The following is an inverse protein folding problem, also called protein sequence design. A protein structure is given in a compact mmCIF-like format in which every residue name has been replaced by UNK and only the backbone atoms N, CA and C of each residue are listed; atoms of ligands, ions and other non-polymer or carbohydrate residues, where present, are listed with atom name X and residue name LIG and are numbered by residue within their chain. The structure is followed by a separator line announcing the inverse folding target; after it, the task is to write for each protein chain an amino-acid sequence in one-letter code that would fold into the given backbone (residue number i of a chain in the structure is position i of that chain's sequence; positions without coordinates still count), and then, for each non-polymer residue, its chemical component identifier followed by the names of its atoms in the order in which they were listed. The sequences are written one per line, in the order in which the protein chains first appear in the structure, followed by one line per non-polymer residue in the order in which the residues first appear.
data_IF_473181284937
#
_entry.id   IF_473181284937
#
_cell.length_a   1.000
_cell.length_b   1.000
_cell.length_c   1.000
_cell.angle_alpha   90.00
_cell.angle_beta   90.00
_cell.angle_gamma   90.00
#
_symmetry.space_group_name_H-M   'P 1'
#
loop_
_entity.id
_entity.type
_entity.pdbx_description
1 polymer ?
#
# COMPACT_ATOMS: atom_id res chain seq x y z
N UNK A 1 -19.83 -7.82 0.83
CA UNK A 1 -19.87 -6.51 0.93
C UNK A 1 -18.01 -5.71 1.08
N UNK A 2 -17.14 -6.41 0.96
CA UNK A 2 -15.77 -5.90 1.19
C UNK A 2 -14.76 -5.59 -0.17
N UNK A 3 -15.60 -5.57 -1.08
CA UNK A 3 -14.47 -5.45 -2.41
C UNK A 3 -13.92 -4.07 -2.67
N UNK A 4 -15.04 -3.14 -2.41
CA UNK A 4 -14.89 -1.77 -2.50
C UNK A 4 -14.38 -1.33 -1.26
N UNK A 5 -14.10 -2.02 -0.07
CA UNK A 5 -12.81 -1.68 0.79
C UNK A 5 -11.24 -1.99 0.29
N UNK A 6 -11.29 -2.70 -0.14
CA UNK A 6 -9.99 -3.71 -0.83
C UNK A 6 -9.80 -2.67 -2.25
N UNK A 7 -10.50 -1.65 -3.23
CA UNK A 7 -10.09 -0.88 -4.16
C UNK A 7 -9.82 0.43 -3.14
N UNK A 8 -10.62 0.76 -2.00
CA UNK A 8 -10.43 1.84 -1.67
C UNK A 8 -8.57 2.29 -0.84
N UNK A 9 -8.38 0.81 -0.58
CA UNK A 9 -6.97 0.35 0.39
C UNK A 9 -6.11 0.65 -0.75
N UNK A 10 -6.15 0.17 -2.29
CA UNK A 10 -5.35 -0.18 -2.98
C UNK A 10 -4.72 1.53 -3.52
N UNK A 11 -6.19 2.33 -3.87
CA UNK A 11 -6.06 3.90 -4.48
C UNK A 11 -5.24 4.30 -2.82
N UNK A 12 -5.32 3.92 -1.58
CA UNK A 12 -5.00 5.12 -0.10
C UNK A 12 -3.44 4.54 -0.76
N UNK A 13 -2.98 3.57 -0.51
CA UNK A 13 -1.71 2.97 -0.33
C UNK A 13 -0.96 3.45 -1.56
N UNK A 14 -1.46 3.65 -2.72
CA UNK A 14 -0.84 4.15 -3.65
C UNK A 14 -0.62 5.81 -3.42
N UNK A 15 -1.02 6.42 -3.00
CA UNK A 15 -1.16 7.58 -2.78
C UNK A 15 -0.54 7.73 -1.58
N UNK A 16 -0.30 7.02 -0.33
CA UNK A 16 0.95 7.58 0.78
C UNK A 16 2.19 6.65 0.17
N UNK A 17 2.11 6.08 -0.72
CA UNK A 17 3.79 5.47 -1.42
C UNK A 17 4.45 6.66 -2.09
N UNK A 18 3.42 7.07 -3.01
CA UNK A 18 3.64 8.31 -3.46
C UNK A 18 4.54 10.26 -3.01
N UNK A 19 3.88 10.07 -1.27
CA UNK A 19 4.14 10.91 -0.44
C UNK A 19 5.82 10.56 0.87
N UNK A 20 5.87 9.64 0.59
CA UNK A 20 6.52 8.88 1.79
C UNK A 20 7.67 8.02 1.25
N UNK A 21 7.02 7.43 -0.09
CA UNK A 21 8.79 6.20 -0.15
C UNK A 21 9.31 7.33 -1.31
N UNK A 22 10.63 6.78 -1.28
CA UNK A 22 11.69 7.62 -2.31
C UNK A 22 11.62 7.53 -3.64
N UNK A 23 11.46 6.04 -3.86
CA UNK A 23 10.87 5.63 -5.10
C UNK A 23 9.20 4.90 -4.78
N UNK A 24 8.07 5.64 -5.48
CA UNK A 24 7.18 4.97 -5.65
C UNK A 24 6.94 3.26 -5.47
N UNK A 25 7.74 3.55 -6.58
CA UNK A 25 7.69 1.85 -7.74
C UNK A 25 8.74 0.54 -7.24
N UNK A 26 9.56 1.29 -6.49
CA UNK A 26 10.45 0.31 -5.14
C UNK A 26 10.10 0.60 -3.89
N UNK A 27 9.33 0.39 -3.42
CA UNK A 27 8.51 0.78 -1.87
C UNK A 27 9.11 -0.02 -0.78
N UNK A 28 10.00 0.71 0.43
CA UNK A 28 10.72 0.08 1.28
C UNK A 28 9.78 0.19 2.93
N UNK A 29 8.41 1.35 2.69
CA UNK A 29 8.08 1.27 3.93
C UNK A 29 6.74 0.92 3.90
N UNK A 30 6.25 0.09 2.82
CA UNK A 30 4.79 0.02 2.83
C UNK A 30 4.45 -0.96 1.78
N UNK A 31 5.32 -2.23 2.32
CA UNK A 31 5.17 -3.15 1.31
C UNK A 31 3.97 -4.43 1.48
N UNK A 32 4.21 -5.05 0.10
CA UNK A 32 2.38 -6.08 0.12
C UNK A 32 3.13 -7.58 0.63
N UNK A 33 2.12 -7.80 1.37
CA UNK A 33 2.32 -9.05 2.06
C UNK A 33 1.32 -10.21 1.28
N UNK A 34 1.57 -11.21 0.67
CA UNK A 34 1.00 -11.50 -0.29
C UNK A 34 -0.23 -12.21 0.56
N UNK A 35 -1.65 -12.46 -0.21
CA UNK A 35 -2.74 -12.95 0.59
C UNK A 35 -3.30 -12.24 2.20
N UNK A 36 -2.70 -11.42 2.57
CA UNK A 36 -2.75 -10.51 3.71
C UNK A 36 -3.37 -9.16 3.64
N UNK A 37 -2.25 -8.13 2.38
CA UNK A 37 -2.69 -7.01 2.66
C UNK A 37 -1.45 -5.99 2.27
N UNK A 38 -1.30 -5.31 2.78
CA UNK A 38 -0.11 -4.38 3.73
C UNK A 38 0.44 -3.94 4.86
N UNK A 39 1.77 -3.92 4.56
CA UNK A 39 2.39 -4.22 5.85
C UNK A 39 3.63 -2.77 6.21
N UNK A 40 3.49 -2.14 7.32
CA UNK A 40 4.54 -1.04 7.76
C UNK A 40 5.50 -1.50 7.99
N UNK A 41 6.82 -1.15 7.87
CA UNK A 41 8.42 -1.44 7.89
C UNK A 41 8.98 -0.30 8.34
N UNK A 42 9.31 -0.58 9.69
CA UNK A 42 10.22 0.39 10.60
C UNK A 42 11.50 0.22 10.53
#
# INVERSE_FOLDING_TARGET
AHTGDVEYLRVTVRGLRRKLEVDPAAPALIRNDPGVGYRLMG
#
